data_IF_572263174061
#
_entry.id   IF_572263174061
#
_cell.length_a   1.000
_cell.length_b   1.000
_cell.length_c   1.000
_cell.angle_alpha   90.00
_cell.angle_beta   90.00
_cell.angle_gamma   90.00
#
_symmetry.space_group_name_H-M   'P 1'
#
loop_
_entity.id
_entity.type
_entity.pdbx_description
1 polymer ?
#
# COMPACT_ATOMS: atom_id res chain seq x y z
N UNK A 1 38.30 -13.42 11.85
CA UNK A 1 37.46 -12.45 12.34
C UNK A 1 35.61 -13.08 11.38
N UNK A 2 35.47 -13.19 10.13
CA UNK A 2 35.06 -13.54 9.12
C UNK A 2 34.02 -14.70 9.63
N UNK A 3 34.66 -16.01 10.02
CA UNK A 3 34.02 -17.20 10.37
C UNK A 3 33.11 -16.53 11.74
N UNK A 4 33.42 -16.41 12.47
CA UNK A 4 33.01 -16.18 13.91
C UNK A 4 31.70 -15.72 14.07
N UNK A 5 31.20 -14.01 13.01
CA UNK A 5 30.14 -13.53 12.43
C UNK A 5 29.50 -13.98 11.94
N UNK A 6 29.56 -15.24 10.86
CA UNK A 6 29.01 -16.36 10.18
C UNK A 6 27.82 -17.41 11.60
N UNK A 7 28.47 -17.71 12.27
CA UNK A 7 28.21 -18.54 13.48
C UNK A 7 27.73 -17.83 14.72
N UNK A 8 27.10 -16.59 14.94
CA UNK A 8 26.19 -15.28 15.56
C UNK A 8 24.87 -15.46 14.30
N UNK A 9 24.69 -15.28 13.23
CA UNK A 9 23.92 -14.71 12.74
C UNK A 9 23.14 -16.66 12.35
N UNK A 10 23.80 -17.51 12.55
CA UNK A 10 22.82 -19.24 12.63
C UNK A 10 22.17 -19.36 13.83
N UNK A 11 22.83 -18.55 14.81
CA UNK A 11 22.18 -18.95 16.28
C UNK A 11 20.87 -18.11 16.49
N UNK A 12 20.48 -17.19 16.07
CA UNK A 12 19.38 -16.42 15.96
C UNK A 12 18.07 -17.07 15.10
N UNK A 13 18.64 -17.71 14.39
CA UNK A 13 17.94 -18.36 13.04
C UNK A 13 17.45 -19.75 13.08
N UNK A 14 17.36 -20.41 14.33
CA UNK A 14 16.76 -21.74 13.94
C UNK A 14 15.43 -21.21 14.58
N UNK A 15 14.67 -20.38 13.79
CA UNK A 15 13.49 -20.36 13.57
C UNK A 15 12.64 -20.98 12.08
N UNK A 16 12.73 -21.88 12.18
CA UNK A 16 12.17 -22.50 11.17
C UNK A 16 12.27 -21.82 9.63
N UNK A 17 13.21 -22.12 8.71
CA UNK A 17 13.60 -21.89 7.52
C UNK A 17 12.33 -23.25 6.50
N UNK A 18 11.63 -22.37 5.92
CA UNK A 18 10.78 -23.15 5.25
C UNK A 18 9.37 -22.54 4.68
N UNK A 19 8.68 -21.73 5.68
CA UNK A 19 7.62 -21.42 4.94
C UNK A 19 7.48 -19.69 4.14
N UNK A 20 7.53 -19.86 3.09
CA UNK A 20 7.32 -18.53 2.05
C UNK A 20 6.27 -18.07 2.98
N UNK A 21 6.87 -16.43 3.68
CA UNK A 21 5.89 -15.68 4.22
C UNK A 21 4.39 -15.66 2.94
N UNK A 22 3.88 -15.79 2.93
CA UNK A 22 2.26 -15.30 3.08
C UNK A 22 1.94 -14.72 4.57
N UNK A 23 1.84 -13.58 4.33
CA UNK A 23 1.29 -12.52 5.35
C UNK A 23 -0.16 -12.95 5.30
N UNK A 24 0.08 -14.44 6.62
CA UNK A 24 -1.77 -14.77 7.31
C UNK A 24 -2.26 -13.85 7.31
N UNK A 25 -1.95 -12.80 8.03
CA UNK A 25 -2.57 -11.58 8.26
C UNK A 25 -2.91 -10.20 7.72
N UNK A 26 -3.93 -9.57 7.22
CA UNK A 26 -3.93 -8.54 6.50
C UNK A 26 -3.22 -7.26 7.21
N UNK A 27 -2.46 -7.35 8.28
CA UNK A 27 -1.49 -6.35 8.72
C UNK A 27 -0.66 -7.17 9.90
N UNK A 28 0.67 -6.54 9.61
CA UNK A 28 1.98 -7.24 10.73
C UNK A 28 2.24 -5.86 11.71
N UNK A 29 3.53 -6.07 13.03
CA UNK A 29 3.49 -4.97 13.28
C UNK A 29 4.78 -5.45 14.19
N UNK A 30 5.44 -5.14 14.25
CA UNK A 30 6.85 -5.74 15.60
C UNK A 30 7.88 -4.42 15.83
N UNK A 31 8.35 -4.27 16.66
CA UNK A 31 9.37 -3.92 17.28
C UNK A 31 10.46 -4.56 17.86
N UNK A 32 10.64 -5.74 17.03
CA UNK A 32 11.78 -6.62 17.46
C UNK A 32 12.21 -6.45 15.79
N UNK A 33 13.89 -6.92 15.96
CA UNK A 33 14.76 -6.93 15.03
C UNK A 33 14.65 -7.88 14.42
N UNK A 34 14.03 -8.92 14.99
CA UNK A 34 14.02 -10.31 14.29
C UNK A 34 12.59 -10.57 13.55
N UNK A 35 12.25 -9.73 13.54
CA UNK A 35 10.70 -9.46 12.74
C UNK A 35 11.24 -8.61 11.18
N UNK A 36 12.13 -8.41 11.13
CA UNK A 36 12.81 -7.46 10.17
C UNK A 36 13.09 -8.45 8.89
N UNK A 37 13.94 -9.75 10.01
CA UNK A 37 14.21 -10.94 9.27
C UNK A 37 13.23 -11.77 8.40
N UNK A 38 12.21 -11.80 9.12
CA UNK A 38 11.11 -12.77 8.04
C UNK A 38 10.73 -12.22 7.02
N UNK A 39 10.41 -10.87 6.82
CA UNK A 39 10.34 -10.28 5.61
C UNK A 39 11.57 -10.31 4.48
N UNK A 40 12.95 -10.41 5.59
CA UNK A 40 13.92 -10.66 4.54
C UNK A 40 15.14 -11.64 4.68
N UNK A 41 14.84 -12.87 4.07
CA UNK A 41 15.43 -14.07 4.70
C UNK A 41 16.87 -14.17 4.08
N UNK A 42 17.61 -14.14 4.76
CA UNK A 42 19.15 -13.84 4.57
C UNK A 42 19.26 -15.47 4.08
N UNK A 43 19.89 -14.93 2.88
CA UNK A 43 20.87 -15.92 1.80
C UNK A 43 20.01 -16.99 1.10
N UNK A 44 18.64 -16.65 1.15
CA UNK A 44 17.49 -17.32 0.04
C UNK A 44 17.75 -16.88 -1.24
N UNK A 45 18.16 -17.86 -2.09
CA UNK A 45 17.73 -17.97 -3.49
C UNK A 45 16.40 -17.55 -4.05
N UNK A 46 15.38 -17.56 -3.12
CA UNK A 46 13.40 -17.87 -3.24
C UNK A 46 13.37 -15.89 -3.34
N UNK A 47 13.14 -15.44 -4.70
CA UNK A 47 12.34 -14.57 -5.46
C UNK A 47 11.00 -14.28 -4.25
N UNK A 48 10.91 -14.27 -3.25
CA UNK A 48 9.32 -13.76 -2.81
C UNK A 48 8.78 -12.34 -2.73
N UNK A 49 7.95 -12.09 -3.68
CA UNK A 49 7.36 -11.24 -4.13
C UNK A 49 6.24 -10.39 -3.15
N UNK A 50 6.43 -9.83 -2.53
CA UNK A 50 5.50 -8.91 -1.14
C UNK A 50 4.44 -8.76 -1.78
N UNK A 51 3.27 -9.29 -1.37
CA UNK A 51 2.13 -8.86 -1.35
C UNK A 51 1.40 -7.22 -1.30
N UNK A 52 2.19 -6.68 0.04
CA UNK A 52 1.84 -5.48 0.68
C UNK A 52 2.62 -4.55 0.64
N UNK A 53 2.54 -3.12 1.10
CA UNK A 53 3.07 -2.47 1.66
C UNK A 53 4.24 -2.62 2.86
N UNK A 54 5.14 -2.59 2.79
CA UNK A 54 6.17 -2.92 4.17
C UNK A 54 7.06 -1.27 4.29
N UNK A 55 7.07 -0.94 5.68
CA UNK A 55 7.76 0.30 6.35
C UNK A 55 8.60 -0.23 7.22
N UNK A 56 10.10 0.11 7.25
CA UNK A 56 11.31 -0.46 8.45
C UNK A 56 11.48 1.10 8.78
N UNK A 57 11.19 1.61 9.79
CA UNK A 57 12.15 2.33 10.50
C UNK A 57 12.73 2.18 11.39
N UNK A 58 14.57 2.50 11.02
CA UNK A 58 15.65 2.07 11.75
C UNK A 58 15.52 2.64 12.64
N UNK A 59 15.99 2.60 14.02
CA UNK A 59 16.34 3.13 15.80
C UNK A 59 17.27 2.98 15.80
N UNK A 60 18.35 2.09 15.80
CA UNK A 60 19.62 1.98 16.08
C UNK A 60 20.17 0.91 15.03
N UNK A 61 21.96 0.93 15.33
CA UNK A 61 22.36 0.08 14.55
C UNK A 61 22.22 0.11 13.16
N UNK A 62 22.80 -0.63 12.25
CA UNK A 62 22.93 -0.48 11.20
C UNK A 62 22.44 -1.83 10.56
N UNK A 63 21.77 -1.87 9.16
CA UNK A 63 21.73 -3.04 8.35
C UNK A 63 21.92 -2.91 6.67
N UNK A 64 22.20 -3.70 6.46
CA UNK A 64 22.63 -3.25 4.88
C UNK A 64 21.64 -4.71 4.48
N UNK A 65 20.58 -3.85 2.94
CA UNK A 65 19.83 -4.92 2.50
C UNK A 65 20.24 -4.35 1.02
N UNK A 66 19.99 -5.78 -0.07
CA UNK A 66 19.84 -5.48 -1.48
C UNK A 66 18.22 -5.59 -1.56
N UNK A 67 17.85 -4.56 -2.25
CA UNK A 67 16.86 -4.35 -3.03
C UNK A 67 17.31 -4.12 -4.68
N UNK A 68 16.40 -5.12 -5.51
CA UNK A 68 16.63 -5.39 -6.84
C UNK A 68 17.74 -4.91 -7.21
N UNK A 69 19.01 -6.05 -6.64
CA UNK A 69 20.29 -5.99 -6.80
C UNK A 69 21.19 -4.62 -6.64
N UNK A 70 20.40 -3.71 -6.23
CA UNK A 70 21.19 -2.16 -5.56
C UNK A 70 21.54 -2.79 -3.71
N UNK A 71 22.32 -2.54 -3.55
CA UNK A 71 22.92 -2.26 -2.02
C UNK A 71 22.75 -1.06 -1.17
N UNK A 72 22.22 -0.68 -0.07
CA UNK A 72 21.30 -0.15 0.74
C UNK A 72 21.61 -0.45 2.55
N UNK A 73 22.57 0.90 3.04
CA UNK A 73 22.57 0.86 4.20
C UNK A 73 21.92 1.79 5.13
N UNK A 74 20.93 0.61 5.56
CA UNK A 74 20.16 1.66 6.52
C UNK A 74 20.57 1.84 7.92
N UNK A 75 20.93 3.18 8.42
CA UNK A 75 21.08 3.32 9.89
C UNK A 75 20.24 4.06 10.73
N UNK A 76 20.29 4.78 11.69
CA UNK A 76 19.36 5.34 13.06
C UNK A 76 18.79 6.25 12.16
N UNK A 77 17.36 6.69 12.01
CA UNK A 77 16.93 7.62 11.30
C UNK A 77 16.25 7.39 9.58
N UNK A 78 16.77 6.42 9.63
CA UNK A 78 16.51 5.75 8.33
C UNK A 78 15.01 4.74 8.44
N UNK A 79 13.82 5.69 6.80
CA UNK A 79 12.72 5.06 7.05
C UNK A 79 13.05 4.31 5.87
N UNK A 80 12.65 2.65 5.29
CA UNK A 80 12.81 2.08 4.61
C UNK A 80 11.43 1.61 3.88
N UNK A 81 11.02 2.22 2.57
CA UNK A 81 9.74 1.75 2.37
C UNK A 81 9.44 1.07 1.21
N UNK A 82 8.48 -0.08 1.30
CA UNK A 82 9.07 -1.10 0.28
C UNK A 82 7.40 -1.45 -0.86
N UNK A 83 7.28 -1.46 -1.93
CA UNK A 83 6.28 -1.38 -2.97
C UNK A 83 6.16 -2.88 -2.96
N UNK A 84 4.95 -3.69 -3.14
CA UNK A 84 5.00 -4.74 -3.56
C UNK A 84 5.43 -5.60 -4.88
N UNK A 85 5.82 -6.50 -4.84
CA UNK A 85 6.91 -7.28 -6.70
C UNK A 85 7.94 -6.88 -6.12
N UNK A 86 8.84 -5.73 -4.95
CA UNK A 86 10.25 -5.99 -4.93
C UNK A 86 11.18 -6.96 -4.26
N UNK A 87 12.21 -7.50 -5.11
CA UNK A 87 13.07 -8.80 -4.69
C UNK A 87 13.26 -8.18 -3.86
N UNK A 88 13.98 -8.38 -2.44
CA UNK A 88 15.00 -7.55 -1.42
C UNK A 88 15.55 -9.28 -0.78
N UNK A 89 16.32 -9.00 0.04
CA UNK A 89 17.95 -9.65 0.32
C UNK A 89 18.07 -8.83 1.70
N UNK A 90 18.23 -9.62 2.79
CA UNK A 90 19.41 -9.16 3.79
C UNK A 90 20.49 -9.39 3.66
N UNK A 91 21.63 -9.17 3.88
CA UNK A 91 22.67 -8.88 3.34
C UNK A 91 23.62 -9.07 5.01
N UNK A 92 23.49 -8.17 6.01
CA UNK A 92 24.17 -8.37 7.19
C UNK A 92 23.14 -7.03 7.97
N UNK A 93 23.84 -7.28 9.50
CA UNK A 93 23.08 -6.24 9.96
C UNK A 93 24.16 -6.30 11.58
N UNK A 94 24.32 -5.25 12.36
CA UNK A 94 25.05 -5.02 13.43
C UNK A 94 24.38 -5.63 14.63
N UNK A 95 24.74 -6.09 15.86
CA UNK A 95 24.15 -6.50 17.28
C UNK A 95 23.63 -5.71 17.65
N UNK A 96 23.45 -4.74 17.42
CA UNK A 96 22.73 -2.72 17.96
C UNK A 96 21.71 -2.77 16.85
N UNK A 97 21.45 -3.43 15.96
CA UNK A 97 20.18 -3.48 15.43
C UNK A 97 19.07 -3.17 15.52
N UNK A 98 18.05 -1.83 15.68
CA UNK A 98 16.56 -2.04 15.98
C UNK A 98 15.67 -1.47 15.02
N UNK A 99 14.71 -1.96 15.30
CA UNK A 99 13.54 -0.99 13.73
C UNK A 99 12.68 -1.40 14.35
N UNK A 100 11.44 -0.68 13.60
CA UNK A 100 9.85 -0.50 13.82
C UNK A 100 9.49 -1.07 12.22
N UNK A 101 8.87 -2.28 12.46
CA UNK A 101 8.71 -2.61 11.19
C UNK A 101 6.93 -2.53 11.18
N UNK A 102 6.07 -2.05 10.28
CA UNK A 102 4.89 -2.33 9.65
C UNK A 102 4.53 -2.78 8.51
N UNK A 103 3.76 -3.37 8.14
CA UNK A 103 3.33 -3.44 7.00
C UNK A 103 1.78 -4.61 7.02
N UNK A 104 1.42 -3.75 5.98
CA UNK A 104 -0.22 -4.80 5.40
C UNK A 104 -0.60 -5.15 4.06
N UNK A 105 -1.36 -5.70 4.20
CA UNK A 105 -1.66 -6.16 2.17
C UNK A 105 -2.80 -5.08 1.50
N UNK A 106 -2.68 -4.77 0.69
CA UNK A 106 -3.18 -3.66 -0.31
C UNK A 106 -5.07 -4.13 -0.11
N UNK A 107 -5.21 -5.10 0.17
CA UNK A 107 -6.86 -5.96 -0.67
C UNK A 107 -7.02 -5.95 1.04
N UNK A 108 -6.45 -5.56 2.45
CA UNK A 108 -7.11 -5.46 3.57
C UNK A 108 -7.55 -3.60 4.15
N UNK A 109 -7.56 -3.42 2.74
CA UNK A 109 -7.25 -1.65 2.40
C UNK A 109 -8.85 -1.29 1.47
N UNK A 110 -9.37 -2.44 0.87
CA UNK A 110 -10.18 -1.87 -0.37
C UNK A 110 -11.25 -0.97 0.42
N UNK A 111 -11.98 -0.28 1.16
CA UNK A 111 -12.51 0.63 1.63
C UNK A 111 -11.78 1.85 1.81
N UNK A 112 -10.75 1.51 2.14
CA UNK A 112 -10.19 3.35 1.97
C UNK A 112 -9.93 3.59 0.67
N UNK A 113 -9.90 5.10 -0.29
CA UNK A 113 -9.44 5.71 -0.94
C UNK A 113 -7.99 5.79 -0.96
N UNK A 114 -7.33 5.32 -2.12
CA UNK A 114 -5.74 6.17 -2.07
C UNK A 114 -5.02 5.88 -1.34
N UNK A 115 -4.22 4.65 -1.04
CA UNK A 115 -3.15 4.37 0.02
C UNK A 115 -1.79 4.99 -0.33
N UNK A 116 -1.76 5.41 -1.31
CA UNK A 116 -0.56 6.20 -1.97
C UNK A 116 -0.83 6.90 -3.31
N UNK A 117 -0.47 8.29 -3.62
CA UNK A 117 -0.70 9.07 -5.13
C UNK A 117 0.62 8.25 -5.78
N UNK A 118 0.03 8.15 -7.54
CA UNK A 118 1.19 7.64 -7.92
C UNK A 118 2.49 8.27 -8.09
N UNK A 119 2.88 9.73 -7.81
CA UNK A 119 3.84 10.28 -7.39
C UNK A 119 5.07 9.87 -6.47
N UNK A 120 3.94 9.68 -5.53
CA UNK A 120 4.72 9.35 -3.86
C UNK A 120 5.59 7.72 -4.55
N UNK A 121 4.37 6.55 -4.98
CA UNK A 121 4.76 5.30 -5.59
C UNK A 121 6.29 5.31 -6.42
N UNK A 122 6.40 6.35 -7.28
CA UNK A 122 7.37 6.63 -8.36
C UNK A 122 9.01 6.58 -7.57
N UNK A 123 8.25 8.03 -6.39
CA UNK A 123 9.32 8.46 -5.62
C UNK A 123 10.16 7.28 -4.62
N UNK A 124 8.92 6.24 -3.64
CA UNK A 124 9.39 5.55 -3.57
C UNK A 124 10.75 4.28 -4.21
N UNK A 125 9.89 3.88 -5.50
CA UNK A 125 10.46 3.32 -6.30
C UNK A 125 11.95 3.41 -6.90
N UNK A 126 12.51 4.75 -7.11
CA UNK A 126 13.42 5.29 -7.19
C UNK A 126 14.33 5.79 -5.74
N UNK A 127 13.80 6.23 -4.81
CA UNK A 127 14.20 6.35 -3.64
C UNK A 127 13.54 5.01 -2.40
N UNK A 128 14.02 3.88 -2.46
CA UNK A 128 12.88 3.10 -1.23
C UNK A 128 13.40 3.15 -0.04
N UNK A 129 14.27 4.21 0.53
CA UNK A 129 14.80 4.71 1.90
C UNK A 129 14.69 6.24 2.11
N UNK A 130 14.69 7.22 3.47
CA UNK A 130 14.78 8.12 3.46
C UNK A 130 15.42 8.59 4.96
N UNK A 131 16.25 9.57 4.85
CA UNK A 131 16.72 9.81 6.36
C UNK A 131 15.67 10.68 6.91
N UNK A 132 15.11 10.75 7.93
CA UNK A 132 14.36 11.18 8.54
C UNK A 132 14.70 12.63 9.87
N UNK A 133 13.93 13.42 9.49
CA UNK A 133 14.47 14.33 10.62
C UNK A 133 13.73 14.06 12.40
N UNK A 134 14.74 14.39 13.35
CA UNK A 134 14.33 14.05 14.63
C UNK A 134 12.57 14.04 14.74
N UNK A 135 11.99 15.09 14.19
CA UNK A 135 10.39 15.25 14.25
C UNK A 135 9.56 14.43 13.61
N UNK A 136 9.81 13.71 12.30
CA UNK A 136 9.39 12.79 11.47
C UNK A 136 9.46 11.42 11.92
N UNK A 137 10.75 11.49 12.77
CA UNK A 137 11.05 9.96 13.21
C UNK A 137 9.95 9.65 14.42
N UNK A 138 9.86 10.96 15.21
CA UNK A 138 9.16 10.73 16.46
C UNK A 138 7.68 10.49 16.41
N UNK A 139 7.32 11.29 15.15
CA UNK A 139 5.60 11.08 14.83
C UNK A 139 5.37 9.75 14.58
N UNK A 140 6.46 9.47 13.36
CA UNK A 140 6.29 8.08 12.63
C UNK A 140 5.82 6.85 13.96
N UNK A 141 7.08 7.04 15.18
CA UNK A 141 7.24 6.09 16.14
C UNK A 141 6.00 6.18 17.18
N UNK A 142 4.84 7.42 16.73
CA UNK A 142 4.38 7.26 17.62
C UNK A 142 2.61 7.37 17.34
N UNK A 143 2.79 7.21 15.81
CA UNK A 143 1.95 6.34 15.42
C UNK A 143 1.81 4.76 14.90
N UNK A 144 3.45 3.92 15.25
CA UNK A 144 3.41 3.02 14.87
C UNK A 144 3.54 2.24 16.59
N UNK A 145 3.40 3.00 17.60
CA UNK A 145 2.72 2.83 18.27
C UNK A 145 1.56 2.51 19.16
N UNK A 146 0.55 3.34 18.37
CA UNK A 146 -0.83 3.32 18.34
C UNK A 146 -0.95 2.37 17.95
N UNK A 147 -0.67 2.07 16.34
CA UNK A 147 -0.97 0.70 15.69
C UNK A 147 -0.73 -0.37 16.62
N UNK A 148 0.40 -0.76 17.56
CA UNK A 148 1.01 -2.13 17.71
C UNK A 148 -0.01 -1.63 19.06
N UNK A 149 -0.56 -1.37 19.51
CA UNK A 149 -1.50 -1.07 21.00
C UNK A 149 -2.51 -2.14 20.23
N UNK A 150 -3.54 -1.73 18.86
CA UNK A 150 -4.46 -1.75 18.98
C UNK A 150 -4.56 -2.94 18.09
N UNK A 151 -3.42 -3.26 17.30
CA UNK A 151 -2.68 -4.31 17.01
C UNK A 151 -3.20 -6.16 17.47
N UNK A 152 -2.94 -5.55 18.76
CA UNK A 152 -2.45 -6.65 20.41
C UNK A 152 -4.29 -6.43 20.36
N UNK A 153 -5.30 -5.53 20.32
CA UNK A 153 -6.82 -5.68 21.15
C UNK A 153 -7.77 -5.86 20.31
N UNK A 154 -7.48 -7.49 19.62
CA UNK A 154 -8.18 -8.18 18.71
C UNK A 154 -9.62 -8.06 18.96
N UNK A 155 -10.02 -8.22 20.55
CA UNK A 155 -11.46 -8.52 20.79
C UNK A 155 -12.05 -7.19 20.50
N UNK A 156 -11.45 -5.69 20.48
CA UNK A 156 -12.49 -4.58 20.57
C UNK A 156 -13.57 -4.97 18.95
N UNK A 157 -15.08 -4.62 19.35
CA UNK A 157 -15.88 -4.69 18.18
C UNK A 157 -15.35 -3.86 16.82
N UNK A 158 -14.49 -2.78 17.12
CA UNK A 158 -14.23 -2.12 16.16
C UNK A 158 -12.51 -2.08 15.32
N UNK A 159 -12.05 -3.38 15.64
CA UNK A 159 -10.77 -3.57 15.72
C UNK A 159 -9.87 -3.45 14.79
N UNK A 160 -10.89 -4.38 13.14
CA UNK A 160 -10.76 -3.49 11.86
C UNK A 160 -10.70 -2.49 11.40
N UNK A 161 -11.44 -1.82 11.73
CA UNK A 161 -11.88 -0.28 11.23
C UNK A 161 -10.66 0.93 12.20
N UNK A 162 -10.32 0.25 13.01
CA UNK A 162 -9.48 1.53 13.60
C UNK A 162 -8.28 1.12 13.19
N UNK A 163 -7.63 -0.10 12.97
CA UNK A 163 -6.34 -0.78 12.37
C UNK A 163 -6.45 0.15 10.95
N UNK A 164 -7.46 0.10 9.99
CA UNK A 164 -7.80 0.59 8.78
C UNK A 164 -6.99 2.12 9.06
N UNK A 165 -7.92 2.69 9.73
CA UNK A 165 -7.65 4.50 9.77
C UNK A 165 -6.56 4.57 10.46
N UNK A 166 -5.90 4.17 11.83
CA UNK A 166 -4.37 4.00 11.51
C UNK A 166 -3.43 3.93 10.57
N UNK A 167 -3.75 2.73 9.71
CA UNK A 167 -2.97 2.15 8.84
C UNK A 167 -2.94 3.41 7.65
N UNK A 168 -3.98 4.28 7.28
CA UNK A 168 -4.35 5.87 6.45
C UNK A 168 -3.13 6.68 6.69
N UNK A 169 -3.62 6.97 8.38
CA UNK A 169 -3.01 8.10 9.04
C UNK A 169 -1.33 7.95 8.88
N UNK A 170 -0.67 6.32 9.03
CA UNK A 170 0.19 6.45 8.78
C UNK A 170 1.19 6.27 7.87
N UNK A 171 0.12 6.08 6.53
CA UNK A 171 0.55 6.11 5.04
C UNK A 171 0.57 7.80 4.47
N UNK A 172 -0.60 8.25 5.45
CA UNK A 172 -0.23 9.91 4.43
C UNK A 172 0.52 10.41 5.16
N UNK A 173 1.17 10.49 6.40
CA UNK A 173 2.56 10.79 6.65
C UNK A 173 3.53 10.70 6.40
N UNK A 174 3.74 9.00 5.87
CA UNK A 174 4.76 8.40 5.08
C UNK A 174 4.54 9.33 4.13
N UNK A 175 3.47 9.50 2.86
CA UNK A 175 3.15 10.01 1.86
C UNK A 175 3.70 11.77 1.82
N UNK A 176 3.50 12.13 2.98
CA UNK A 176 3.53 13.53 3.09
C UNK A 176 5.47 13.68 3.29
N UNK A 177 6.00 13.17 4.02
CA UNK A 177 7.60 12.97 3.96
C UNK A 177 8.31 13.15 2.63
N UNK A 178 7.22 12.20 1.86
CA UNK A 178 8.49 11.61 0.31
C UNK A 178 8.14 12.71 -0.41
N UNK A 179 6.53 13.36 -0.38
CA UNK A 179 6.39 14.69 -0.85
C UNK A 179 7.48 15.83 -1.13
N UNK A 180 7.66 15.88 0.60
CA UNK A 180 8.56 17.14 0.53
C UNK A 180 10.36 16.93 0.75
N UNK A 181 10.54 15.39 -0.25
CA UNK A 181 11.84 15.35 -0.20
C UNK A 181 12.27 15.50 -1.33
N UNK A 182 13.53 16.06 -1.49
CA UNK A 182 13.93 16.66 -2.77
C UNK A 182 14.67 15.28 -3.97
N UNK A 183 13.50 14.51 -4.01
CA UNK A 183 13.82 13.47 -4.47
C UNK A 183 14.07 14.61 -6.34
N UNK A 184 14.59 14.64 -7.07
CA UNK A 184 14.58 14.81 -8.70
C UNK A 184 14.41 13.41 -8.92
N UNK A 185 12.66 13.29 -8.39
CA UNK A 185 11.58 12.79 -10.03
C UNK A 185 11.87 13.44 -11.04
N UNK A 186 12.37 12.72 -12.38
CA UNK A 186 12.27 13.09 -13.84
C UNK A 186 10.63 12.42 -13.83
N UNK A 187 9.57 12.84 -13.29
CA UNK A 187 8.63 12.89 -13.84
C UNK A 187 8.05 12.98 -14.71
N UNK A 188 8.00 11.98 -15.86
CA UNK A 188 7.39 12.37 -16.95
C UNK A 188 6.21 12.71 -17.06
N UNK A 189 6.11 13.79 -18.20
CA UNK A 189 4.39 14.21 -18.71
C UNK A 189 3.45 13.66 -18.61
N UNK A 190 3.88 11.76 -18.62
CA UNK A 190 2.58 11.05 -18.72
C UNK A 190 2.38 10.94 -17.34
N UNK A 191 3.48 10.59 -16.43
CA UNK A 191 2.97 10.41 -15.14
C UNK A 191 2.49 11.24 -14.19
N UNK A 192 2.79 12.87 -14.53
CA UNK A 192 1.79 13.67 -14.25
C UNK A 192 0.38 14.12 -14.80
N UNK A 193 -0.20 13.49 -16.01
CA UNK A 193 -1.22 13.44 -16.30
C UNK A 193 -1.58 11.76 -16.00
N UNK A 194 -1.53 11.02 -15.53
CA UNK A 194 -2.11 9.94 -14.84
C UNK A 194 -2.14 10.54 -12.97
N UNK A 195 -1.39 11.00 -12.54
CA UNK A 195 -1.64 11.80 -11.31
C UNK A 195 -2.93 12.26 -11.09
N UNK A 196 -3.06 13.28 -12.42
CA UNK A 196 -4.29 14.46 -12.64
C UNK A 196 -5.09 13.14 -12.38
N UNK A 197 -5.46 11.91 -13.62
CA UNK A 197 -6.46 11.71 -13.65
C UNK A 197 -6.73 10.51 -12.22
N UNK A 198 -6.04 10.70 -11.55
CA UNK A 198 -6.62 9.57 -10.57
C UNK A 198 -7.18 10.63 -9.47
N UNK A 199 -6.91 11.77 -9.55
CA UNK A 199 -6.91 12.99 -8.60
C UNK A 199 -8.39 13.37 -8.91
N UNK A 200 -8.75 13.96 -10.64
CA UNK A 200 -10.00 14.27 -10.85
C UNK A 200 -10.86 12.81 -10.68
N UNK A 201 -10.39 11.41 -10.76
CA UNK A 201 -11.34 10.15 -10.43
C UNK A 201 -11.52 10.37 -9.19
N UNK A 202 -11.03 10.66 -7.57
CA UNK A 202 -11.13 10.76 -6.61
C UNK A 202 -11.93 11.92 -6.61
N UNK A 203 -12.02 13.01 -7.18
CA UNK A 203 -12.61 13.96 -7.47
C UNK A 203 -14.39 13.95 -7.80
N UNK A 204 -14.39 13.07 -8.69
CA UNK A 204 -15.63 13.41 -9.52
C UNK A 204 -16.31 12.41 -9.61
N UNK A 205 -15.68 11.25 -8.98
CA UNK A 205 -16.51 9.99 -8.36
C UNK A 205 -17.26 10.22 -7.52
N UNK A 206 -18.88 9.51 -7.67
CA UNK A 206 -19.43 8.48 -8.36
C UNK A 206 -19.95 9.34 -9.66
N UNK A 207 -19.76 10.32 -9.99
CA UNK A 207 -21.25 10.55 -10.66
C UNK A 207 -20.30 10.81 -12.09
N UNK A 208 -19.14 10.52 -12.61
CA UNK A 208 -18.60 10.84 -13.86
C UNK A 208 -17.93 9.38 -13.82
N UNK A 209 -18.05 8.37 -15.02
CA UNK A 209 -17.68 6.86 -15.52
C UNK A 209 -17.23 7.01 -16.80
N UNK A 210 -17.47 8.27 -17.66
CA UNK A 210 -16.92 8.46 -19.10
C UNK A 210 -15.26 8.49 -19.19
N UNK A 211 -14.58 8.06 -19.78
CA UNK A 211 -13.25 8.36 -19.48
C UNK A 211 -12.68 9.67 -20.89
N UNK A 212 -14.10 9.85 -21.21
CA UNK A 212 -13.76 11.29 -22.74
C UNK A 212 -14.06 12.59 -21.42
N UNK A 213 -15.02 12.27 -20.14
CA UNK A 213 -14.83 13.60 -18.97
C UNK A 213 -13.80 13.82 -18.28
N UNK A 214 -12.65 12.77 -17.77
CA UNK A 214 -11.32 13.14 -17.49
C UNK A 214 -10.62 13.63 -18.36
N UNK A 215 -9.68 12.79 -19.79
CA UNK A 215 -9.50 13.38 -20.55
C UNK A 215 -9.66 14.87 -20.63
N UNK A 216 -10.57 15.25 -20.97
CA UNK A 216 -11.16 16.91 -21.31
C UNK A 216 -10.81 17.65 -19.94
N UNK A 217 -11.00 17.13 -19.06
CA UNK A 217 -10.25 17.75 -17.60
C UNK A 217 -9.21 18.44 -17.80
N UNK A 218 -8.22 17.20 -18.19
CA UNK A 218 -7.12 16.87 -18.54
C UNK A 218 -6.56 17.60 -19.86
N UNK A 219 -7.61 18.59 -20.52
CA UNK A 219 -7.08 18.71 -21.87
C UNK A 219 -6.71 18.25 -22.80
N UNK A 220 -6.95 16.94 -23.02
CA UNK A 220 -6.00 15.43 -23.80
C UNK A 220 -7.64 15.12 -24.56
N UNK A 221 -6.72 14.15 -25.57
CA UNK A 221 -7.91 13.27 -26.06
C UNK A 221 -7.93 11.82 -25.30
N UNK A 222 -9.39 11.18 -25.06
CA UNK A 222 -9.30 9.82 -24.85
C UNK A 222 -8.47 8.68 -24.94
N UNK A 223 -8.02 9.11 -26.52
CA UNK A 223 -7.06 8.16 -27.05
C UNK A 223 -5.50 8.37 -26.57
N UNK A 224 -5.12 9.21 -26.00
CA UNK A 224 -3.93 9.58 -25.31
C UNK A 224 -3.56 9.34 -24.09
N UNK A 225 -5.08 9.78 -23.17
CA UNK A 225 -5.15 9.36 -21.73
C UNK A 225 -5.04 8.18 -21.64
N UNK A 226 -6.28 7.11 -22.61
CA UNK A 226 -6.13 5.33 -22.35
C UNK A 226 -4.83 5.11 -22.62
N UNK A 227 -3.80 5.76 -23.29
CA UNK A 227 -2.45 5.29 -23.58
C UNK A 227 -1.47 5.89 -22.31
N UNK A 228 -1.76 6.36 -22.26
CA UNK A 228 -0.69 7.35 -20.84
C UNK A 228 -0.90 6.19 -19.51
N UNK A 229 -2.54 6.33 -18.95
CA UNK A 229 -2.68 5.47 -17.99
C UNK A 229 -2.52 3.62 -18.21
N UNK A 230 -2.42 3.22 -19.18
CA UNK A 230 -2.07 2.09 -19.61
C UNK A 230 -0.65 1.50 -19.24
N UNK A 231 0.07 2.74 -20.19
CA UNK A 231 1.49 3.01 -19.95
C UNK A 231 2.11 3.15 -18.81
N UNK A 232 1.37 3.17 -17.89
CA UNK A 232 2.28 3.66 -16.06
C UNK A 232 1.54 2.77 -15.23
N UNK A 233 -0.04 2.26 -15.35
CA UNK A 233 -0.36 1.59 -14.60
C UNK A 233 -0.56 0.27 -14.75
N UNK A 234 -0.31 -0.41 -16.25
CA UNK A 234 -0.95 -1.71 -16.42
C UNK A 234 -2.22 -1.55 -17.39
N UNK A 235 -3.28 -1.34 -16.65
CA UNK A 235 -4.68 -1.08 -17.00
C UNK A 235 -4.90 0.16 -17.57
N UNK A 236 -5.70 0.49 -18.44
CA UNK A 236 -6.89 1.44 -19.36
C UNK A 236 -7.60 2.20 -18.02
N UNK A 237 -8.30 3.42 -18.28
CA UNK A 237 -8.92 4.29 -17.33
C UNK A 237 -10.11 3.95 -17.02
N UNK A 238 -10.69 3.24 -17.78
CA UNK A 238 -11.66 2.28 -17.58
C UNK A 238 -11.77 1.04 -16.93
N UNK A 239 -10.88 0.63 -16.43
CA UNK A 239 -10.14 -0.49 -15.51
C UNK A 239 -10.29 0.47 -14.67
N UNK A 240 -9.72 1.77 -13.98
CA UNK A 240 -9.79 2.35 -13.22
C UNK A 240 -11.33 2.75 -12.78
N UNK A 241 -11.97 3.41 -13.32
CA UNK A 241 -13.08 3.95 -13.02
C UNK A 241 -14.20 2.81 -12.47
N UNK A 242 -13.89 1.53 -13.61
CA UNK A 242 -14.95 0.80 -12.85
C UNK A 242 -14.27 -0.30 -11.25
N UNK A 243 -12.98 -0.09 -11.22
CA UNK A 243 -12.54 -0.43 -9.74
C UNK A 243 -12.99 0.42 -8.48
N UNK A 244 -12.85 1.84 -8.96
CA UNK A 244 -12.94 2.98 -7.57
C UNK A 244 -14.83 2.90 -7.65
N UNK A 245 -15.04 2.18 -9.02
CA UNK A 245 -16.75 2.62 -8.85
C UNK A 245 -17.33 1.33 -7.68
N UNK A 246 -16.92 0.04 -7.75
CA UNK A 246 -17.45 -1.26 -7.29
C UNK A 246 -16.71 -1.17 -6.06
N UNK A 247 -15.39 -0.56 -6.00
CA UNK A 247 -15.17 0.05 -4.62
C UNK A 247 -15.83 0.42 -3.55
N UNK A 248 -16.93 1.76 -3.88
CA UNK A 248 -17.48 2.54 -3.42
C UNK A 248 -18.56 1.98 -3.11
N UNK A 249 -19.00 1.20 -4.23
CA UNK A 249 -20.44 1.07 -4.18
C UNK A 249 -20.58 -0.01 -3.18
N UNK A 250 -19.33 -1.23 -3.08
CA UNK A 250 -19.50 -2.05 -1.71
C UNK A 250 -19.18 -1.62 -0.59
N UNK A 251 -18.71 -0.70 -0.47
CA UNK A 251 -18.52 0.55 0.82
C UNK A 251 -19.96 0.82 1.33
N UNK A 252 -20.65 1.43 0.25
CA UNK A 252 -22.18 1.90 0.78
C UNK A 252 -23.34 0.84 0.82
N UNK A 253 -22.98 -0.20 0.20
CA UNK A 253 -23.48 -1.49 0.19
C UNK A 253 -23.80 -2.24 2.13
N UNK A 254 -22.24 -2.36 2.16
CA UNK A 254 -21.88 -2.74 3.82
C UNK A 254 -22.18 -1.79 4.83
N UNK A 255 -21.97 -0.30 4.84
CA UNK A 255 -21.96 0.70 5.67
C UNK A 255 -23.11 1.43 5.87
N UNK A 256 -24.07 1.16 5.01
CA UNK A 256 -25.41 1.95 4.83
C UNK A 256 -26.74 1.15 4.62
N UNK A 257 -27.64 1.71 4.93
CA UNK A 257 -29.42 0.73 4.67
C UNK A 257 -30.04 1.20 3.47
N UNK A 258 -28.95 2.20 2.57
CA UNK A 258 -29.51 2.56 1.33
C UNK A 258 -29.82 1.19 0.68
N UNK A 259 -31.02 1.58 -0.23
CA UNK A 259 -31.43 0.41 -1.33
C UNK A 259 -30.34 0.35 -2.17
N UNK A 260 -30.47 -0.70 -3.38
CA UNK A 260 -29.43 -1.24 -4.31
C UNK A 260 -29.97 0.07 -5.22
N UNK A 261 -31.23 0.70 -5.10
CA UNK A 261 -31.86 1.31 -6.57
C UNK A 261 -31.34 3.18 -5.70
N UNK A 262 -30.94 3.61 -4.57
CA UNK A 262 -30.51 4.50 -4.10
C UNK A 262 -28.90 4.91 -4.63
N UNK A 263 -28.57 3.48 -4.37
CA UNK A 263 -26.37 3.44 -4.66
C UNK A 263 -26.72 3.46 -5.75
N UNK A 264 -27.44 3.19 -6.78
CA UNK A 264 -27.75 3.21 -8.54
C UNK A 264 -28.04 4.75 -8.95
N UNK A 265 -28.23 5.38 -8.08
CA UNK A 265 -29.26 6.96 -8.48
C UNK A 265 -27.72 7.69 -8.09
N UNK A 266 -26.76 7.60 -6.77
CA UNK A 266 -25.80 8.11 -6.51
C UNK A 266 -24.68 7.53 -7.62
N UNK A 267 -25.06 6.29 -8.18
CA UNK A 267 -23.73 6.01 -9.04
C UNK A 267 -23.97 7.03 -10.57
N UNK A 268 -25.10 7.60 -10.28
CA UNK A 268 -26.23 7.99 -11.96
C UNK A 268 -25.99 6.98 -12.92
N UNK A 269 -26.34 5.85 -12.50
CA UNK A 269 -26.30 4.65 -13.32
C UNK A 269 -28.13 5.17 -14.03
N UNK A 270 -28.63 5.04 -15.22
CA UNK A 270 -30.24 4.75 -15.33
C UNK A 270 -30.87 4.06 -14.78
N UNK A 271 -30.65 3.21 -14.29
CA UNK A 271 -32.07 2.55 -13.68
C UNK A 271 -30.72 1.50 -12.63
N UNK A 272 -31.53 0.94 -11.86
CA UNK A 272 -30.66 -0.17 -10.75
C UNK A 272 -30.47 -1.86 -11.45
N UNK A 273 -31.18 -2.01 -12.36
CA UNK A 273 -30.80 -3.01 -13.92
C UNK A 273 -29.19 -2.84 -13.94
N UNK A 274 -29.10 -1.69 -14.76
CA UNK A 274 -27.66 -1.36 -15.47
C UNK A 274 -26.80 -1.76 -14.65
N UNK A 275 -27.05 -0.81 -12.81
CA UNK A 275 -25.90 -1.55 -11.97
C UNK A 275 -25.62 -2.46 -11.50
N UNK A 276 -26.80 -3.37 -11.16
CA UNK A 276 -26.52 -4.23 -10.87
C UNK A 276 -25.66 -5.54 -11.82
N UNK A 277 -26.07 -5.26 -13.16
CA UNK A 277 -25.66 -5.27 -13.91
C UNK A 277 -23.83 -5.58 -14.02
N UNK A 278 -23.64 -4.36 -14.29
CA UNK A 278 -22.28 -3.12 -13.69
C UNK A 278 -21.23 -3.86 -12.93
N UNK A 279 -22.05 -4.02 -11.16
CA UNK A 279 -21.27 -4.20 -10.65
C UNK A 279 -21.25 -5.78 -10.58
N UNK A 280 -21.91 -6.77 -10.74
CA UNK A 280 -21.85 -8.01 -10.68
C UNK A 280 -20.65 -8.65 -11.85
N UNK A 281 -20.66 -7.71 -12.69
CA UNK A 281 -19.34 -7.97 -13.93
C UNK A 281 -17.80 -7.98 -13.07
N UNK A 282 -17.77 -6.49 -12.40
CA UNK A 282 -16.39 -6.23 -12.05
C UNK A 282 -16.40 -6.76 -10.66
N UNK A 283 -17.35 -6.81 -9.58
CA UNK A 283 -17.31 -7.33 -8.97
C UNK A 283 -17.84 -9.45 -8.26
N UNK A 284 -18.00 -9.74 -9.39
CA UNK A 284 -18.37 -11.13 -9.37
C UNK A 284 -20.14 -11.67 -8.88
N UNK A 285 -20.49 -10.87 -8.09
CA UNK A 285 -21.51 -11.01 -7.56
C UNK A 285 -22.41 -10.24 -7.44
N UNK A 286 -24.13 -10.24 -7.62
CA UNK A 286 -25.10 -9.08 -7.63
C UNK A 286 -25.27 -8.13 -6.19
N UNK A 287 -24.88 -7.22 -6.21
CA UNK A 287 -25.06 -5.91 -5.25
C UNK A 287 -25.83 -6.49 -3.93
N UNK A 288 -26.69 -7.28 -3.98
CA UNK A 288 -27.25 -7.75 -3.01
C UNK A 288 -26.83 -8.89 -2.56
N UNK A 289 -26.28 -10.23 -3.04
CA UNK A 289 -25.72 -11.11 -2.85
C UNK A 289 -24.34 -10.67 -1.52
N UNK A 290 -23.60 -9.71 -2.80
CA UNK A 290 -22.78 -9.06 -1.74
C UNK A 290 -22.94 -8.87 -0.49
N UNK A 291 -24.26 -7.52 -0.37
CA UNK A 291 -24.78 -7.26 0.97
C UNK A 291 -25.01 -8.59 2.19
N UNK A 292 -25.55 -9.29 1.41
CA UNK A 292 -25.95 -10.70 1.99
C UNK A 292 -25.06 -11.53 2.96
N UNK A 293 -23.44 -11.75 1.93
CA UNK A 293 -22.39 -12.87 1.97
C UNK A 293 -21.58 -12.03 3.34
N UNK A 294 -21.51 -11.03 3.48
CA UNK A 294 -20.62 -10.50 4.36
C UNK A 294 -21.34 -10.01 5.78
N UNK A 295 -22.34 -10.58 6.22
CA UNK A 295 -23.46 -10.48 7.28
C UNK A 295 -23.14 -11.31 8.98
#
# INVERSE_FOLDING_TARGET
MIQKQKQYICTFLNVQIGKVLKMETSFFISDEAGAFFRFFPIGGSQRNAMVGLVFVLTTAGQATVEIDNHSYTLSAGALLTLLPSRLLRSVMCTDDFRCLTFAFRFDSMTDFPYVLPTLISEKIEHTPFLFLTAIEQERLEKWHAAINTHYTFKTHPSYKQILRSLTFIFTAEVSAIYANYPIKTTATHREELADGFFSLLHEHLPMHRETSFYADRLCITSKYLARVIQQVTGHTPSYWIADFTVREAKTLLKSTTLTVTQISERFNFPNSSFFARYFKRYAGMAPQEYRLSQS
#
